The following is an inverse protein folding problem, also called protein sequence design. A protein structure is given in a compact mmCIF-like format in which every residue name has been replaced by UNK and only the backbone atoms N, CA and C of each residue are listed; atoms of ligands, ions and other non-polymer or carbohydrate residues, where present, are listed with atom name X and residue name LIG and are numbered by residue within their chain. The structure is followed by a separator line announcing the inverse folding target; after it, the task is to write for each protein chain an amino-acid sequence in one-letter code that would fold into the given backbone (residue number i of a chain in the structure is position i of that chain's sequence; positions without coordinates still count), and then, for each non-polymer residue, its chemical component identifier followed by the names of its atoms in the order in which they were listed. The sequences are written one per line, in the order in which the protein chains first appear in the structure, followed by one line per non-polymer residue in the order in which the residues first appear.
data_IF_826104195121
#
_entry.id   IF_826104195121
#
_cell.length_a   1.000
_cell.length_b   1.000
_cell.length_c   1.000
_cell.angle_alpha   90.00
_cell.angle_beta   90.00
_cell.angle_gamma   90.00
#
_symmetry.space_group_name_H-M   'P 1'
#
loop_
_entity.id
_entity.type
_entity.pdbx_description
1 polymer ?
#
# COMPACT_ATOMS: atom_id res chain seq x y z
N UNK A 1 13.50 8.26 -1.45
CA UNK A 1 12.60 7.33 -0.59
C UNK A 1 10.69 6.85 -1.21
N UNK A 2 10.51 6.35 -1.14
CA UNK A 2 8.91 5.51 -1.82
C UNK A 2 7.86 5.46 -0.59
N UNK A 3 7.00 6.24 -0.22
CA UNK A 3 5.92 5.68 1.07
C UNK A 3 5.08 4.96 -0.09
N UNK A 4 4.67 3.65 1.05
CA UNK A 4 3.37 2.99 0.74
C UNK A 4 2.71 3.03 1.41
N UNK A 5 1.58 3.33 0.64
CA UNK A 5 0.15 3.75 2.16
C UNK A 5 -0.70 2.94 1.11
N UNK A 6 -1.83 2.73 2.47
CA UNK A 6 -3.45 2.01 1.97
C UNK A 6 -4.33 3.56 1.03
N UNK A 7 -4.48 3.14 0.18
CA UNK A 7 -5.41 3.93 -0.64
C UNK A 7 -6.92 4.36 0.15
N UNK A 8 -7.09 5.26 0.73
CA UNK A 8 -8.66 5.38 1.46
C UNK A 8 -9.93 5.22 0.10
N UNK A 9 -9.60 6.23 -0.40
CA UNK A 9 -10.38 6.40 -1.51
C UNK A 9 -10.84 4.94 -2.59
N UNK A 10 -10.21 3.69 -2.23
CA UNK A 10 -10.45 2.60 -2.61
C UNK A 10 -9.89 1.32 -1.86
N UNK A 11 -11.00 1.41 -0.30
CA UNK A 11 -10.75 0.44 0.57
C UNK A 11 -10.58 -0.88 0.43
N UNK A 12 -10.77 -1.54 -0.91
CA UNK A 12 -9.89 -3.30 -1.42
C UNK A 12 -11.03 -3.95 -0.98
N UNK A 13 -12.16 -3.56 -0.07
CA UNK A 13 -12.69 -4.63 0.59
C UNK A 13 -12.61 -6.24 0.36
N UNK A 14 -12.47 -6.36 -1.23
CA UNK A 14 -12.20 -7.86 -1.05
C UNK A 14 -10.78 -8.34 -0.80
N UNK A 15 -9.82 -7.66 -1.27
CA UNK A 15 -8.76 -7.38 -1.00
C UNK A 15 -7.96 -7.43 0.37
N UNK A 16 -8.89 -6.48 1.51
CA UNK A 16 -8.54 -6.93 2.93
C UNK A 16 -9.29 -8.16 3.14
N UNK A 17 -10.27 -8.61 2.83
CA UNK A 17 -10.72 -9.84 3.23
C UNK A 17 -9.97 -10.92 2.88
N UNK A 18 -9.20 -11.07 1.94
CA UNK A 18 -8.52 -12.12 1.40
C UNK A 18 -7.22 -12.28 1.12
N UNK A 19 -6.53 -11.87 2.58
CA UNK A 19 -5.36 -11.78 2.86
C UNK A 19 -4.62 -10.20 3.36
N UNK A 20 -5.27 -9.36 1.92
CA UNK A 20 -4.72 -7.98 1.86
C UNK A 20 -4.32 -7.08 3.18
N UNK A 21 -5.22 -7.25 4.51
CA UNK A 21 -4.89 -6.88 5.79
C UNK A 21 -3.94 -7.48 6.65
N UNK A 22 -3.13 -8.47 6.44
CA UNK A 22 -2.22 -9.28 7.36
C UNK A 22 -1.05 -9.07 6.28
N UNK A 23 -1.31 -9.19 5.02
CA UNK A 23 0.15 -8.20 4.41
C UNK A 23 0.30 -6.77 4.85
N UNK A 24 -0.42 -6.14 5.00
CA UNK A 24 -0.28 -4.60 5.74
C UNK A 24 0.00 -4.39 6.25
N UNK A 25 -0.86 -5.25 7.98
CA UNK A 25 -0.17 -5.17 9.07
C UNK A 25 1.28 -5.72 9.52
N UNK A 26 1.77 -6.57 8.59
CA UNK A 26 3.20 -7.42 8.45
C UNK A 26 3.75 -6.07 7.16
N UNK A 27 3.97 -5.16 6.69
CA UNK A 27 4.11 -3.80 6.26
C UNK A 27 4.74 -2.84 7.31
N UNK A 28 3.58 -2.73 7.91
CA UNK A 28 3.58 -1.79 9.27
C UNK A 28 3.67 -2.13 10.29
N UNK A 29 4.39 -3.48 10.61
CA UNK A 29 4.53 -4.08 11.69
C UNK A 29 5.51 -2.85 12.30
N UNK A 30 5.46 -2.08 13.89
CA UNK A 30 6.45 -1.22 14.46
C UNK A 30 5.99 -0.04 13.67
N UNK A 31 5.39 0.51 12.70
CA UNK A 31 4.55 2.00 12.44
C UNK A 31 3.03 1.99 12.64
N UNK A 32 3.23 3.36 13.30
CA UNK A 32 1.34 3.36 13.80
C UNK A 32 0.53 4.41 12.90
N UNK A 33 1.45 4.49 11.53
CA UNK A 33 0.76 5.17 10.61
C UNK A 33 0.31 4.49 9.25
N UNK A 34 -0.32 5.26 8.70
CA UNK A 34 -0.79 4.95 7.52
C UNK A 34 -0.38 4.54 5.99
N UNK A 35 0.90 5.28 6.63
CA UNK A 35 2.17 4.97 5.54
C UNK A 35 3.31 4.55 5.94
N UNK A 36 3.85 3.89 5.34
CA UNK A 36 5.54 3.62 5.69
C UNK A 36 6.49 4.19 4.21
N UNK A 37 7.76 4.87 4.98
CA UNK A 37 8.82 5.14 4.14
C UNK A 37 9.50 3.75 4.06
N UNK A 38 9.79 3.55 2.63
CA UNK A 38 10.64 2.55 1.73
C UNK A 38 11.48 2.80 0.81
N UNK A 39 12.73 1.82 0.29
CA UNK A 39 13.02 2.05 -0.28
C UNK A 39 12.40 2.03 -1.81
N UNK A 40 12.37 2.38 -3.09
CA UNK A 40 11.31 1.43 -4.06
C UNK A 40 11.57 0.62 -4.28
N UNK A 41 12.87 -0.51 -4.27
CA UNK A 41 13.40 -1.55 -4.67
C UNK A 41 12.04 -2.49 -3.84
N UNK A 42 12.04 -2.30 -2.69
CA UNK A 42 11.08 -2.57 -1.13
C UNK A 42 9.45 -2.44 -1.59
N UNK A 43 9.28 -1.29 -1.34
CA UNK A 43 8.20 -0.92 -2.34
C UNK A 43 7.28 -1.91 -3.44
N UNK A 44 8.15 -1.70 -4.66
CA UNK A 44 7.94 -2.75 -5.56
C UNK A 44 7.97 -4.01 -5.33
N UNK A 45 8.64 -4.53 -4.50
CA UNK A 45 8.40 -6.08 -4.27
C UNK A 45 7.11 -6.30 -3.22
N UNK A 46 6.70 -6.08 -2.11
CA UNK A 46 5.50 -5.55 -1.65
C UNK A 46 4.09 -5.12 -2.43
N UNK A 47 4.23 -4.55 -3.66
CA UNK A 47 3.71 -4.17 -4.63
C UNK A 47 3.16 -5.19 -5.22
N UNK A 48 4.06 -6.21 -5.61
CA UNK A 48 4.16 -7.39 -6.32
C UNK A 48 3.12 -8.54 -5.60
N UNK A 49 3.83 -8.68 -4.40
CA UNK A 49 3.02 -9.47 -3.57
C UNK A 49 1.60 -9.29 -3.32
N UNK A 50 0.89 -7.84 -2.68
CA UNK A 50 0.00 -6.82 -2.97
C UNK A 50 -1.27 -7.62 -4.41
N UNK A 51 -0.51 -7.71 -5.13
CA UNK A 51 -1.02 -7.66 -6.26
C UNK A 51 -1.70 -9.21 -6.68
N UNK A 52 -0.88 -9.79 -6.06
CA UNK A 52 -1.22 -11.45 -5.88
C UNK A 52 -2.68 -11.90 -5.22
N UNK A 53 -3.02 -10.81 -4.35
CA UNK A 53 -4.16 -10.97 -3.69
C UNK A 53 -5.79 -10.67 -4.47
N UNK A 54 -6.60 -11.61 -4.31
CA UNK A 54 -8.06 -11.10 -4.84
C UNK A 54 -8.79 -9.91 -4.35
N UNK A 55 -9.09 -9.20 -5.69
CA UNK A 55 -9.57 -7.77 -5.23
C UNK A 55 -8.45 -6.78 -5.32
N UNK A 56 -7.69 -7.00 -5.63
CA UNK A 56 -6.30 -5.48 -6.27
C UNK A 56 -6.46 -4.68 -6.84
N UNK A 57 -7.65 -4.61 -7.93
CA UNK A 57 -8.29 -4.06 -9.55
C UNK A 57 -9.29 -3.74 -8.93
N UNK A 58 -10.04 -3.87 -7.51
CA UNK A 58 -11.63 -3.85 -7.37
C UNK A 58 -11.76 -2.40 -7.31
N UNK A 59 -10.83 -0.96 -7.51
CA UNK A 59 -11.49 0.30 -7.38
C UNK A 59 -11.33 1.11 -8.13
N UNK A 60 -12.02 1.90 -8.27
CA UNK A 60 -12.24 3.32 -9.19
C UNK A 60 -10.72 3.35 -10.72
N UNK A 61 -10.99 4.21 -11.46
CA UNK A 61 -9.94 4.22 -12.51
C UNK A 61 -9.29 5.59 -11.95
N UNK A 62 -9.31 6.05 -11.18
CA UNK A 62 -8.54 7.21 -10.38
C UNK A 62 -7.96 6.47 -8.87
N UNK A 63 -8.01 5.54 -8.50
CA UNK A 63 -7.91 4.75 -7.06
C UNK A 63 -7.80 3.34 -7.13
N UNK A 64 -7.46 2.50 -8.45
CA UNK A 64 -7.55 0.99 -9.07
C UNK A 64 -7.06 -0.25 -8.16
N UNK A 65 -5.94 0.26 -7.04
CA UNK A 65 -5.94 -0.27 -5.94
C UNK A 65 -5.52 0.30 -4.54
N UNK A 66 -5.65 -0.99 -3.99
CA UNK A 66 -5.69 -0.72 -2.03
C UNK A 66 -4.96 0.03 -1.55
N UNK A 67 -3.67 -0.16 -1.95
CA UNK A 67 -2.22 0.09 -1.69
C UNK A 67 -1.39 0.90 -3.10
N UNK A 68 -1.29 2.20 -2.46
CA UNK A 68 -0.42 2.81 -3.58
C UNK A 68 0.60 3.57 -3.44
N UNK A 69 1.81 3.61 -4.42
CA UNK A 69 3.14 4.45 -3.91
C UNK A 69 2.64 5.90 -3.83
N UNK A 70 3.02 6.47 -2.98
CA UNK A 70 3.39 7.71 -3.01
C UNK A 70 4.73 7.99 -2.72
N UNK A 71 4.93 9.40 -3.66
CA UNK A 71 6.09 10.08 -3.64
C UNK A 71 6.89 10.46 -2.34
N UNK A 72 7.70 10.50 -2.13
CA UNK A 72 7.97 11.11 -0.66
C UNK A 72 8.55 11.95 -1.18
N UNK A 73 8.09 13.78 -0.87
CA UNK A 73 8.81 14.95 -1.37
C UNK A 73 9.77 14.54 -0.79
N UNK A 74 11.32 15.12 -1.12
CA UNK A 74 12.42 15.27 -0.75
C UNK A 74 12.71 15.92 0.72
N UNK A 75 11.57 17.26 0.67
CA UNK A 75 11.02 18.21 1.90
C UNK A 75 10.38 17.81 3.35
N UNK A 76 9.84 16.89 2.92
CA UNK A 76 9.11 16.18 3.89
C UNK A 76 9.75 15.34 5.49
N UNK A 77 11.57 15.41 4.79
CA UNK A 77 12.12 14.33 6.13
C UNK A 77 12.76 15.65 6.67
N UNK A 78 11.87 16.17 8.19
CA UNK A 78 12.37 17.39 8.81
C UNK A 78 12.41 16.54 10.02
#
# INVERSE_FOLDING_TARGET
MIKLAIDFENPGREWWENGGRELWESITEGFDNNDVAVDESIADSWLAEAARIPGWYGGPDFAPHPICKKAVDEDEIV
#
